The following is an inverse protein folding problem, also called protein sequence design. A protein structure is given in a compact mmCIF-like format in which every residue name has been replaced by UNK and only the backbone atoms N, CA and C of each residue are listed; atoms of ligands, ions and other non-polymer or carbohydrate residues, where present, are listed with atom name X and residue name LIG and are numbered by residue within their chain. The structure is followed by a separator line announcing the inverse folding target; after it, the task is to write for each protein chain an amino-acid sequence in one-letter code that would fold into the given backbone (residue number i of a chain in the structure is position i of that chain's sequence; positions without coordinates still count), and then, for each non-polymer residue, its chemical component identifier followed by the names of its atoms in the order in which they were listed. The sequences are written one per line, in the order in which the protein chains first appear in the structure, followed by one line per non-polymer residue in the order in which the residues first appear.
data_IF_018863018149
#
_entry.id   IF_018863018149
#
_cell.length_a   1.000
_cell.length_b   1.000
_cell.length_c   1.000
_cell.angle_alpha   90.00
_cell.angle_beta   90.00
_cell.angle_gamma   90.00
#
_symmetry.space_group_name_H-M   'P 1'
#
loop_
_entity.id
_entity.type
_entity.pdbx_description
1 polymer ?
#
# COMPACT_ATOMS: atom_id res chain seq x y z
N UNK A 1 3.37 -1.21 -12.45
CA UNK A 1 2.55 -1.46 -14.15
C UNK A 1 2.44 -3.08 -13.21
N UNK A 2 1.14 -3.41 -14.19
CA UNK A 2 0.76 -4.73 -14.17
C UNK A 2 0.40 -5.28 -15.33
N UNK A 3 0.54 -5.93 -15.59
CA UNK A 3 0.40 -6.69 -17.10
C UNK A 3 -1.10 -7.94 -16.99
N UNK A 4 -1.86 -7.58 -17.37
CA UNK A 4 -3.47 -8.83 -17.23
C UNK A 4 -3.36 -9.60 -18.61
N UNK A 5 -4.50 -10.54 -18.59
CA UNK A 5 -4.69 -11.13 -19.74
C UNK A 5 -5.20 -10.28 -21.12
N UNK A 6 -6.25 -8.92 -20.81
CA UNK A 6 -6.54 -8.12 -21.21
C UNK A 6 -6.37 -6.97 -20.86
N UNK A 7 -5.49 -6.70 -20.81
CA UNK A 7 -5.48 -4.75 -20.59
C UNK A 7 -3.56 -5.06 -19.76
N UNK A 8 -3.49 -3.59 -19.88
CA UNK A 8 -2.18 -3.41 -18.70
C UNK A 8 -2.59 -1.85 -17.52
N UNK A 9 -1.98 -2.01 -16.76
CA UNK A 9 -2.41 -0.69 -15.65
C UNK A 9 -1.16 -0.02 -15.55
N UNK A 10 -0.74 0.92 -15.54
CA UNK A 10 0.35 2.01 -14.69
C UNK A 10 -0.22 2.52 -13.67
N UNK A 11 -0.26 2.68 -12.80
CA UNK A 11 -0.39 3.19 -11.53
C UNK A 11 1.01 3.95 -10.63
N UNK A 12 0.52 4.87 -9.73
CA UNK A 12 1.39 5.76 -9.11
C UNK A 12 1.37 5.25 -7.61
N UNK A 13 2.10 5.26 -7.03
CA UNK A 13 1.76 4.90 -5.81
C UNK A 13 1.36 6.20 -4.55
N UNK A 14 1.29 7.47 -5.35
CA UNK A 14 1.03 8.66 -4.66
C UNK A 14 0.12 9.15 -5.57
N UNK A 15 -0.94 8.57 -6.47
CA UNK A 15 -1.98 8.39 -7.39
C UNK A 15 -2.80 10.02 -6.53
N UNK A 16 -3.37 9.89 -5.38
CA UNK A 16 -3.93 10.59 -4.79
C UNK A 16 -3.75 12.29 -4.22
N UNK A 17 -2.62 12.26 -4.41
CA UNK A 17 -1.80 13.52 -4.69
C UNK A 17 -1.59 14.22 -6.24
N UNK A 18 -1.28 12.94 -6.56
CA UNK A 18 -1.45 13.41 -8.25
C UNK A 18 -2.39 14.03 -8.75
N UNK A 19 -3.79 13.44 -8.05
CA UNK A 19 -5.28 14.21 -8.65
C UNK A 19 -5.43 15.18 -8.61
N UNK A 20 -4.24 16.16 -7.76
CA UNK A 20 -4.25 17.76 -7.46
C UNK A 20 -3.87 18.03 -8.68
N UNK A 21 -3.15 17.44 -9.20
CA UNK A 21 -2.38 18.51 -10.34
C UNK A 21 -2.86 17.75 -11.94
N UNK A 22 -2.02 17.53 -12.72
CA UNK A 22 -2.29 16.71 -14.32
C UNK A 22 -3.05 15.48 -14.17
N UNK A 23 -4.19 15.73 -13.46
CA UNK A 23 -5.30 14.79 -13.19
C UNK A 23 -5.78 14.13 -14.33
N UNK A 24 -5.88 14.41 -15.55
CA UNK A 24 -6.98 14.08 -16.58
C UNK A 24 -5.60 12.92 -17.26
N UNK A 25 -4.25 12.61 -17.25
CA UNK A 25 -3.66 11.43 -17.95
C UNK A 25 -3.66 10.37 -16.89
N UNK A 26 -4.09 10.70 -15.78
CA UNK A 26 -4.32 8.94 -14.77
C UNK A 26 -5.17 8.50 -15.12
N UNK A 27 -6.78 9.30 -15.80
CA UNK A 27 -7.65 8.13 -15.93
C UNK A 27 -7.40 7.53 -16.70
N UNK A 28 -6.81 7.35 -17.89
CA UNK A 28 -6.09 6.42 -19.23
C UNK A 28 -5.80 5.22 -18.40
N UNK A 29 -4.70 5.33 -17.54
CA UNK A 29 -3.89 4.46 -16.60
C UNK A 29 -4.09 3.29 -16.50
N UNK A 30 -5.84 3.43 -16.04
CA UNK A 30 -6.01 2.03 -14.60
C UNK A 30 -6.45 0.61 -15.76
N UNK A 31 -6.52 1.03 -17.25
CA UNK A 31 -6.65 -0.20 -17.94
C UNK A 31 -6.70 0.07 -19.54
N UNK A 32 -5.40 0.08 -19.88
CA UNK A 32 -4.87 0.55 -21.40
C UNK A 32 -4.84 -1.21 -21.67
N UNK A 33 -5.46 -0.75 -22.73
CA UNK A 33 -5.91 -2.04 -23.88
C UNK A 33 -4.78 -1.97 -25.26
N UNK A 34 -4.62 -0.42 -25.84
CA UNK A 34 -3.96 -0.40 -26.82
C UNK A 34 -2.64 0.69 -26.33
N UNK A 35 -1.84 1.13 -27.13
CA UNK A 35 -0.49 1.93 -27.26
C UNK A 35 -1.73 3.53 -27.56
N UNK A 36 -2.54 3.24 -28.23
CA UNK A 36 -3.30 4.74 -28.82
C UNK A 36 -4.01 5.21 -27.39
N UNK A 37 -4.10 4.32 -27.14
CA UNK A 37 -5.18 4.79 -24.57
C UNK A 37 -4.06 5.29 -23.91
N UNK A 38 -3.20 5.07 -24.48
CA UNK A 38 -1.75 5.75 -23.78
C UNK A 38 -1.89 7.49 -24.18
N UNK A 39 -1.28 8.44 -22.75
CA UNK A 39 -1.64 9.66 -22.75
C UNK A 39 -0.33 10.05 -23.48
N UNK A 40 -0.30 11.15 -24.28
CA UNK A 40 0.73 11.77 -25.54
C UNK A 40 2.41 11.94 -23.82
N UNK A 41 3.48 11.62 -24.68
CA UNK A 41 4.76 11.68 -24.02
C UNK A 41 4.82 12.81 -22.65
N UNK A 42 4.27 13.60 -23.56
CA UNK A 42 5.00 15.32 -22.57
C UNK A 42 3.97 14.77 -21.32
N UNK A 43 2.53 14.56 -21.38
CA UNK A 43 1.78 14.15 -20.42
C UNK A 43 2.69 13.37 -19.33
N UNK A 44 2.87 11.85 -19.91
CA UNK A 44 3.45 11.28 -19.23
C UNK A 44 4.82 11.43 -18.47
N UNK A 45 5.69 12.47 -19.18
CA UNK A 45 6.88 12.65 -18.96
C UNK A 45 6.23 13.93 -17.34
N UNK A 46 5.43 15.03 -17.63
CA UNK A 46 4.64 15.95 -16.74
C UNK A 46 4.21 14.82 -15.38
N UNK A 47 4.23 13.48 -15.46
CA UNK A 47 3.52 13.01 -14.61
C UNK A 47 4.40 12.40 -13.33
N UNK A 48 5.52 11.57 -14.46
CA UNK A 48 6.84 11.13 -13.88
C UNK A 48 7.29 12.52 -12.96
N UNK A 49 7.61 13.43 -13.54
CA UNK A 49 8.21 14.71 -12.95
C UNK A 49 7.34 15.02 -11.66
N UNK A 50 6.14 14.92 -11.55
CA UNK A 50 5.58 15.23 -10.30
C UNK A 50 5.38 14.66 -9.30
N UNK A 51 5.47 13.42 -9.72
CA UNK A 51 5.83 11.76 -9.14
C UNK A 51 7.14 11.91 -7.85
N UNK A 52 8.06 12.12 -8.93
CA UNK A 52 9.41 12.30 -8.29
C UNK A 52 9.57 13.65 -7.63
N UNK A 53 8.80 14.98 -7.76
CA UNK A 53 8.86 16.14 -7.13
C UNK A 53 8.26 15.09 -5.53
N UNK A 54 7.06 15.15 -6.09
CA UNK A 54 6.70 14.36 -4.42
C UNK A 54 7.29 13.29 -3.11
N UNK A 55 8.67 13.11 -4.01
CA UNK A 55 9.19 11.66 -3.32
C UNK A 55 10.20 13.02 -2.82
N UNK A 56 11.02 13.91 -3.36
CA UNK A 56 11.97 14.28 -3.24
C UNK A 56 11.14 15.69 -2.01
N UNK A 57 10.48 15.63 -1.83
CA UNK A 57 9.60 16.75 -0.93
C UNK A 57 9.24 15.88 0.40
N UNK A 58 9.59 14.75 0.72
CA UNK A 58 9.15 13.93 1.49
C UNK A 58 7.78 13.45 1.72
N UNK A 59 6.54 13.95 0.67
CA UNK A 59 5.49 13.89 1.13
C UNK A 59 4.86 12.66 1.49
N UNK A 60 4.44 12.39 2.32
CA UNK A 60 3.46 10.82 2.23
C UNK A 60 1.98 10.69 1.60
N UNK A 61 1.67 9.64 1.09
CA UNK A 61 0.35 9.47 0.73
C UNK A 61 -0.21 8.89 2.08
N UNK A 62 -1.76 9.50 2.05
CA UNK A 62 -2.30 8.87 2.95
C UNK A 62 -2.58 7.67 4.17
N UNK A 63 -2.57 6.64 2.85
CA UNK A 63 -2.37 5.31 3.23
C UNK A 63 -0.62 4.82 4.08
N UNK A 64 0.76 5.62 3.48
CA UNK A 64 2.00 5.30 4.31
C UNK A 64 1.25 6.13 5.69
N UNK A 65 0.64 7.59 5.62
CA UNK A 65 0.30 7.99 7.15
C UNK A 65 -0.16 6.92 7.54
N UNK A 66 -0.94 6.39 7.36
CA UNK A 66 -1.94 5.25 8.28
C UNK A 66 -1.10 4.04 8.29
N UNK A 67 0.25 3.84 7.64
CA UNK A 67 1.00 2.93 8.01
C UNK A 67 1.82 2.88 8.75
N UNK A 68 2.48 4.19 9.05
CA UNK A 68 3.40 4.79 9.82
C UNK A 68 2.86 4.86 11.44
N UNK A 69 1.44 5.46 11.20
CA UNK A 69 0.57 5.12 12.40
C UNK A 69 0.23 4.18 12.99
N UNK A 70 -0.30 2.87 12.44
CA UNK A 70 -0.13 1.55 13.07
C UNK A 70 1.07 1.27 13.12
N UNK A 71 2.50 1.38 12.69
CA UNK A 71 3.79 0.89 13.31
C UNK A 71 3.91 1.91 14.39
N UNK A 72 3.64 2.86 14.55
CA UNK A 72 4.02 3.83 15.51
C UNK A 72 2.76 3.03 17.38
N UNK A 73 1.45 2.90 16.52
CA UNK A 73 0.53 2.46 17.94
C UNK A 73 -0.12 0.93 16.93
N UNK A 74 0.94 -0.04 17.46
CA UNK A 74 0.63 -1.07 16.71
C UNK A 74 -0.67 -1.66 17.79
N UNK A 75 -2.01 -2.59 17.31
CA UNK A 75 -2.70 -2.98 18.31
C UNK A 75 -2.51 -3.63 18.45
N UNK A 76 -3.06 -3.70 20.03
CA UNK A 76 -2.74 -5.49 20.64
C UNK A 76 -3.92 -6.34 20.16
N UNK A 77 -2.97 -7.93 19.48
CA UNK A 77 -4.15 -8.20 19.03
C UNK A 77 -4.06 -9.67 20.00
N UNK A 78 -5.20 -9.70 20.22
CA UNK A 78 -5.90 -10.54 21.62
C UNK A 78 -5.90 -12.61 20.63
N UNK A 79 -5.25 -13.38 21.54
CA UNK A 79 -5.82 -14.51 20.93
C UNK A 79 -7.11 -14.60 20.95
N UNK A 80 -7.77 -15.58 19.96
CA UNK A 80 -8.86 -16.20 19.62
C UNK A 80 -9.08 -16.97 21.06
N UNK A 81 -10.44 -17.42 22.11
CA UNK A 81 -10.64 -17.79 23.02
C UNK A 81 -10.25 -19.71 23.17
N UNK A 82 -10.15 -20.30 22.03
CA UNK A 82 -9.42 -21.45 21.67
C UNK A 82 -8.38 -21.75 22.19
N UNK A 83 -7.49 -20.85 21.61
CA UNK A 83 -5.69 -20.58 21.27
C UNK A 83 -5.46 -19.78 22.81
N UNK A 84 -6.84 -18.87 23.62
CA UNK A 84 -6.21 -18.26 24.67
C UNK A 84 -5.78 -19.71 25.96
N UNK A 85 -6.99 -20.59 25.86
CA UNK A 85 -6.94 -22.03 26.74
C UNK A 85 -6.37 -22.92 26.23
N UNK A 86 -5.42 -22.67 25.07
CA UNK A 86 -4.69 -23.59 25.31
C UNK A 86 -3.29 -22.79 25.55
N UNK A 87 -2.78 -21.32 25.71
CA UNK A 87 -2.04 -21.19 25.89
C UNK A 87 -1.99 -21.24 27.71
N UNK A 88 -2.99 -20.86 27.98
CA UNK A 88 -2.79 -21.62 29.24
C UNK A 88 -2.11 -22.48 29.84
N UNK A 89 -2.82 -23.74 29.39
CA UNK A 89 -1.94 -24.89 29.70
C UNK A 89 -0.68 -24.91 28.80
N UNK A 90 0.16 -24.32 28.38
CA UNK A 90 1.02 -24.78 28.12
C UNK A 90 2.24 -23.10 28.28
N UNK A 91 3.02 -22.93 29.23
CA UNK A 91 3.58 -22.25 29.56
C UNK A 91 4.73 -21.39 28.31
N UNK A 92 5.43 -22.30 27.60
CA UNK A 92 6.44 -22.50 26.76
C UNK A 92 5.86 -21.78 25.20
N UNK A 93 4.43 -22.14 24.88
CA UNK A 93 3.88 -21.77 24.24
C UNK A 93 3.65 -20.51 24.20
N UNK A 94 3.11 -20.30 24.89
CA UNK A 94 2.65 -18.82 26.17
C UNK A 94 4.06 -17.67 25.56
N UNK A 95 4.77 -17.99 26.27
CA UNK A 95 6.38 -17.52 25.79
C UNK A 95 6.56 -16.95 24.70
N UNK A 96 6.60 -18.34 23.80
CA UNK A 96 6.48 -18.46 22.27
C UNK A 96 5.37 -16.83 21.29
N UNK A 97 4.33 -16.84 22.16
CA UNK A 97 2.92 -16.11 21.60
C UNK A 97 4.02 -14.67 21.54
N UNK A 98 3.90 -14.93 22.97
CA UNK A 98 4.31 -13.20 23.58
C UNK A 98 5.60 -12.85 23.14
N UNK A 99 6.41 -13.38 22.43
CA UNK A 99 7.47 -12.82 21.72
C UNK A 99 7.18 -12.67 20.44
N UNK A 100 6.04 -12.89 19.94
CA UNK A 100 5.53 -13.16 18.32
C UNK A 100 5.26 -11.57 18.10
N UNK A 101 5.58 -10.92 16.83
CA UNK A 101 4.97 -9.11 16.61
C UNK A 101 3.60 -9.28 16.41
N UNK A 102 3.08 -8.27 16.44
CA UNK A 102 1.69 -7.89 16.27
C UNK A 102 1.35 -8.53 14.85
N UNK A 103 2.10 -8.22 13.74
CA UNK A 103 1.52 -8.83 12.57
C UNK A 103 1.73 -10.43 12.48
N UNK A 104 2.81 -11.13 13.31
CA UNK A 104 2.91 -12.79 13.36
C UNK A 104 1.69 -13.15 14.20
N UNK A 105 1.03 -12.05 15.06
CA UNK A 105 -0.16 -12.93 15.56
C UNK A 105 -1.22 -12.58 15.23
N UNK A 106 -1.79 -12.21 14.12
CA UNK A 106 -2.80 -12.06 12.94
C UNK A 106 -2.75 -12.71 12.46
N UNK A 107 -1.78 -13.42 11.68
CA UNK A 107 -1.80 -14.63 10.44
C UNK A 107 -1.90 -15.57 11.08
#
# INVERSE_FOLDING_TARGET
MAAFKAHCRIGFWKADLLRKGPAAALAGLDSVTQVSELPSRAALTALVQAAMKLNEDGVLAEWQKAQQERRKNPVPVKPPPALAAALKKNARARKTWDAFTPSHRRD
#
